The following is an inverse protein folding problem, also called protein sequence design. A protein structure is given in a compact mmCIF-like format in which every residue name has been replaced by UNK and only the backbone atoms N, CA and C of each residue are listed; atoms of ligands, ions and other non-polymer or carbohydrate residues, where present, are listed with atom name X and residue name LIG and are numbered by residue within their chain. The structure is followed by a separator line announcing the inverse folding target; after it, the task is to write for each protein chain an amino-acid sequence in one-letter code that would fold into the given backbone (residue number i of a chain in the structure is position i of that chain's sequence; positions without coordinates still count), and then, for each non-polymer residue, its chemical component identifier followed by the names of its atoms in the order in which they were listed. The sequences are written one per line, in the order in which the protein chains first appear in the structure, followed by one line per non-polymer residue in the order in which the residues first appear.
data_IF_640614577628
#
_entry.id   IF_640614577628
#
_cell.length_a   1.000
_cell.length_b   1.000
_cell.length_c   1.000
_cell.angle_alpha   90.00
_cell.angle_beta   90.00
_cell.angle_gamma   90.00
#
_symmetry.space_group_name_H-M   'P 1'
#
loop_
_entity.id
_entity.type
_entity.pdbx_description
1 polymer ?
#
# COMPACT_ATOMS: atom_id res chain seq x y z
N UNK A 1 17.16 -15.42 -1.23
CA UNK A 1 16.66 -14.54 -0.36
C UNK A 1 16.25 -14.73 0.99
N UNK A 2 16.47 -14.26 2.12
CA UNK A 2 16.48 -15.06 3.46
C UNK A 2 14.84 -14.32 3.81
N UNK A 3 14.31 -15.38 4.30
CA UNK A 3 12.36 -15.60 4.37
C UNK A 3 12.47 -14.61 5.79
N UNK A 4 11.69 -13.49 6.63
CA UNK A 4 11.38 -13.27 7.69
C UNK A 4 10.33 -13.00 7.92
N UNK A 5 9.71 -13.66 8.61
CA UNK A 5 8.15 -14.31 9.20
C UNK A 5 7.94 -12.64 10.21
N UNK A 6 6.87 -12.59 9.63
CA UNK A 6 5.68 -11.21 10.23
C UNK A 6 5.13 -11.87 10.85
N UNK A 7 4.77 -11.65 12.24
CA UNK A 7 4.07 -12.17 13.28
C UNK A 7 3.02 -11.51 13.44
N UNK A 8 1.76 -11.44 13.54
CA UNK A 8 0.91 -10.26 13.49
C UNK A 8 -0.44 -11.04 14.35
N UNK A 9 -0.30 -10.48 15.34
CA UNK A 9 -1.67 -10.83 16.79
C UNK A 9 -2.78 -10.24 16.21
N UNK A 10 -3.73 -11.54 16.18
CA UNK A 10 -5.23 -11.39 15.83
C UNK A 10 -6.04 -11.97 16.64
N UNK A 11 -7.74 -11.48 17.13
CA UNK A 11 -8.44 -12.07 18.00
C UNK A 11 -8.89 -13.37 17.05
N UNK A 12 -9.40 -14.08 17.28
CA UNK A 12 -10.29 -15.60 16.71
C UNK A 12 -11.26 -14.53 15.72
N UNK A 13 -11.93 -13.88 16.21
CA UNK A 13 -13.00 -13.15 15.04
C UNK A 13 -12.47 -12.93 13.85
N UNK A 14 -11.37 -12.16 14.08
CA UNK A 14 -10.34 -11.58 12.83
C UNK A 14 -9.59 -12.54 11.99
N UNK A 15 -8.95 -13.95 12.50
CA UNK A 15 -9.07 -14.92 12.29
C UNK A 15 -10.34 -15.69 11.18
N UNK A 16 -11.34 -15.68 11.96
CA UNK A 16 -11.87 -16.54 11.04
C UNK A 16 -12.71 -15.55 9.96
N UNK A 17 -12.67 -14.41 10.18
CA UNK A 17 -12.68 -13.59 8.73
C UNK A 17 -12.24 -13.09 7.99
N UNK A 18 -10.62 -13.79 8.09
CA UNK A 18 -9.53 -14.00 7.21
C UNK A 18 -9.61 -14.59 6.38
N UNK A 19 -9.90 -16.21 7.45
CA UNK A 19 -9.97 -17.51 6.30
C UNK A 19 -11.45 -17.59 5.49
N UNK A 20 -12.21 -16.94 6.23
CA UNK A 20 -13.53 -16.85 5.33
C UNK A 20 -13.31 -16.06 3.82
N UNK A 21 -12.69 -14.87 3.77
CA UNK A 21 -12.37 -13.86 2.75
C UNK A 21 -11.04 -14.63 2.04
N UNK A 22 -10.35 -15.09 2.25
CA UNK A 22 -9.03 -16.15 1.80
C UNK A 22 -9.89 -17.16 0.78
N UNK A 23 -10.71 -17.79 1.45
CA UNK A 23 -11.47 -19.18 0.91
C UNK A 23 -12.27 -18.44 -0.69
N UNK A 24 -13.23 -17.65 -0.12
CA UNK A 24 -14.14 -16.92 -1.10
C UNK A 24 -13.10 -16.57 -2.22
N UNK A 25 -12.06 -16.15 -2.43
CA UNK A 25 -11.43 -15.48 -3.37
C UNK A 25 -10.10 -16.49 -3.97
N UNK A 26 -10.08 -17.45 -3.34
CA UNK A 26 -9.21 -19.09 -3.84
C UNK A 26 -7.88 -18.42 -3.52
N UNK A 27 -7.24 -17.71 -2.13
CA UNK A 27 -5.82 -17.28 -2.54
C UNK A 27 -5.53 -17.67 -0.56
N UNK A 28 -4.23 -17.73 -0.72
CA UNK A 28 -3.45 -18.05 0.99
C UNK A 28 -3.68 -16.37 1.82
N UNK A 29 -3.44 -16.13 2.71
CA UNK A 29 -3.14 -15.40 3.20
C UNK A 29 -2.21 -14.65 3.61
N UNK A 30 -1.22 -15.09 2.70
CA UNK A 30 0.17 -14.07 2.14
C UNK A 30 -0.05 -13.60 1.15
N UNK A 31 -0.88 -14.18 0.09
CA UNK A 31 -1.11 -13.31 -1.24
C UNK A 31 -2.23 -12.48 -1.07
N UNK A 32 -3.77 -12.58 0.55
CA UNK A 32 -3.88 -11.60 0.75
C UNK A 32 -3.10 -10.18 1.09
N UNK A 33 -2.49 -10.80 1.62
CA UNK A 33 -1.65 -9.25 2.57
C UNK A 33 -0.47 -8.89 2.14
N UNK A 34 -0.25 -9.60 0.66
CA UNK A 34 0.61 -8.78 0.37
C UNK A 34 0.48 -8.23 -0.87
N UNK A 35 -1.08 -8.36 -1.51
CA UNK A 35 -1.96 -7.57 -2.57
C UNK A 35 -2.55 -6.60 -1.55
N UNK A 36 -3.01 -6.56 -0.34
CA UNK A 36 -3.51 -5.70 0.32
C UNK A 36 -1.75 -4.68 0.78
N UNK A 37 -1.11 -4.99 1.12
CA UNK A 37 0.45 -4.33 1.14
C UNK A 37 0.33 -3.20 -0.44
N UNK A 38 0.36 -3.64 -1.15
CA UNK A 38 0.68 -2.87 -2.87
C UNK A 38 -0.62 -2.28 -3.04
N UNK A 39 -1.93 -2.36 -2.81
CA UNK A 39 -3.05 -1.49 -2.56
C UNK A 39 -3.01 -0.60 -1.92
N UNK A 40 -2.52 -0.31 -0.22
CA UNK A 40 -2.41 0.35 0.49
C UNK A 40 -0.77 1.30 0.41
N UNK A 41 0.06 0.77 -0.21
CA UNK A 41 1.23 1.62 -0.97
C UNK A 41 1.13 2.54 -1.64
N UNK A 42 0.14 2.32 -2.43
CA UNK A 42 -0.20 2.91 -3.91
C UNK A 42 -1.10 4.25 -3.44
N UNK A 43 -2.35 3.69 -2.47
CA UNK A 43 -3.40 4.78 -1.92
C UNK A 43 -2.48 5.61 -0.76
N UNK A 44 -1.56 5.39 -0.16
CA UNK A 44 -0.89 6.51 0.37
C UNK A 44 0.30 7.29 -0.32
N UNK A 45 1.20 7.23 -1.44
CA UNK A 45 1.98 7.37 -2.39
C UNK A 45 1.00 8.17 -3.01
N UNK A 46 0.03 7.62 -3.83
CA UNK A 46 -0.87 8.87 -4.56
C UNK A 46 -1.74 9.88 -3.24
N UNK A 47 -1.82 9.37 -2.35
CA UNK A 47 -2.47 10.55 -1.02
C UNK A 47 -1.46 11.49 -0.88
N UNK A 48 -0.09 11.19 -0.61
CA UNK A 48 1.09 12.05 -0.31
C UNK A 48 1.15 12.98 -1.87
N UNK A 49 1.47 11.91 -2.92
CA UNK A 49 1.58 13.14 -4.16
C UNK A 49 0.48 14.29 -4.32
N UNK A 50 -0.48 14.20 -3.94
CA UNK A 50 -2.25 14.82 -4.42
C UNK A 50 -2.07 15.96 -3.07
N UNK A 51 -1.63 15.31 -2.11
CA UNK A 51 -1.46 16.75 -0.75
C UNK A 51 -1.08 18.11 -1.05
N UNK A 52 -1.50 18.94 -1.01
CA UNK A 52 -1.20 20.11 -0.97
C UNK A 52 0.34 20.64 -0.35
N UNK A 53 1.39 20.94 -1.24
CA UNK A 53 2.75 20.63 -1.17
C UNK A 53 3.12 19.22 -1.21
N UNK A 54 2.52 17.89 -2.18
CA UNK A 54 3.08 17.54 -2.06
C UNK A 54 4.06 17.12 -3.45
N UNK A 55 4.63 15.87 -3.72
CA UNK A 55 5.17 15.79 -4.93
C UNK A 55 4.39 16.26 -6.34
N UNK A 56 3.15 15.99 -6.53
CA UNK A 56 2.76 16.28 -7.53
C UNK A 56 2.74 17.36 -8.08
N UNK A 57 2.76 18.88 -7.16
CA UNK A 57 2.53 19.93 -7.11
C UNK A 57 3.85 20.55 -7.62
N UNK A 58 5.16 19.76 -6.86
CA UNK A 58 6.30 20.27 -6.76
C UNK A 58 7.02 20.37 -8.27
N UNK A 59 7.36 19.30 -8.75
CA UNK A 59 7.59 18.86 -10.71
C UNK A 59 6.88 20.14 -11.65
N UNK A 60 6.30 20.82 -11.57
CA UNK A 60 5.75 22.00 -12.25
C UNK A 60 6.29 23.13 -12.08
N UNK A 61 7.00 23.18 -11.55
CA UNK A 61 7.45 24.36 -10.60
C UNK A 61 9.02 24.77 -11.59
N UNK A 62 10.05 23.78 -11.90
CA UNK A 62 11.25 24.16 -12.16
C UNK A 62 11.39 24.29 -14.10
N UNK A 63 10.19 24.51 -15.03
CA UNK A 63 10.56 24.67 -15.77
C UNK A 63 10.01 26.51 -16.23
N UNK A 64 10.16 27.25 -15.71
CA UNK A 64 10.41 28.74 -16.06
C UNK A 64 11.23 30.01 -15.06
N UNK A 65 12.42 30.24 -15.98
CA UNK A 65 13.56 30.97 -15.78
C UNK A 65 14.64 30.23 -14.91
N UNK A 66 16.21 29.95 -15.59
CA UNK A 66 16.01 31.32 -15.91
C UNK A 66 16.75 31.19 -17.77
N UNK A 67 16.97 32.15 -18.61
CA UNK A 67 17.59 33.37 -18.95
C UNK A 67 19.04 33.00 -18.99
N UNK A 68 19.08 33.29 -20.28
CA UNK A 68 20.29 33.93 -21.22
C UNK A 68 19.76 34.49 -22.63
#
# INVERSE_FOLDING_TARGET
MKTQYLVIPVTDEERERFNHVCSKLGVTIEQFFNTALREGEMEILSTEAFSPGGTFWNEEQSFKKDSE
#
